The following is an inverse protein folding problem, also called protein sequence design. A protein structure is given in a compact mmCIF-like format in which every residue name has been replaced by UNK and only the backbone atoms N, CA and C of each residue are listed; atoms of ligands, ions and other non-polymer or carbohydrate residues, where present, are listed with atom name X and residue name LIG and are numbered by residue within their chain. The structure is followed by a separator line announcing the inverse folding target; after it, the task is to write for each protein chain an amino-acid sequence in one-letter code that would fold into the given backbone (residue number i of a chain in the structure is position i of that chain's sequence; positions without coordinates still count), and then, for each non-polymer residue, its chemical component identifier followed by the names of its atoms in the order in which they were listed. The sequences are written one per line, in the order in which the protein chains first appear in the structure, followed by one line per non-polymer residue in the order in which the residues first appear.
data_IF_072724954789
#
_entry.id   IF_072724954789
#
_cell.length_a   1.000
_cell.length_b   1.000
_cell.length_c   1.000
_cell.angle_alpha   90.00
_cell.angle_beta   90.00
_cell.angle_gamma   90.00
#
_symmetry.space_group_name_H-M   'P 1'
#
loop_
_entity.id
_entity.type
_entity.pdbx_description
1 polymer ?
#
# COMPACT_ATOMS: atom_id res chain seq x y z
N UNK A 1 -1.95 -17.01 -25.75
CA UNK A 1 -2.42 -17.59 -24.15
C UNK A 1 -3.65 -16.32 -23.50
N UNK A 2 -4.61 -16.46 -23.48
CA UNK A 2 -5.27 -16.01 -22.68
C UNK A 2 -5.18 -16.21 -21.00
N UNK A 3 -5.37 -14.90 -20.22
CA UNK A 3 -5.09 -14.91 -19.13
C UNK A 3 -6.28 -15.17 -18.44
N UNK A 4 -6.96 -16.51 -17.58
CA UNK A 4 -7.38 -17.10 -17.43
C UNK A 4 -7.50 -16.59 -15.88
N UNK A 5 -6.26 -15.94 -14.99
CA UNK A 5 -6.46 -15.81 -13.72
C UNK A 5 -5.73 -14.53 -13.49
N UNK A 6 -5.76 -13.30 -14.10
CA UNK A 6 -5.23 -12.22 -13.63
C UNK A 6 -6.19 -11.35 -12.59
N UNK A 7 -5.56 -11.01 -11.41
CA UNK A 7 -6.18 -9.99 -10.56
C UNK A 7 -5.34 -8.39 -10.44
N UNK A 8 -6.46 -7.54 -10.58
CA UNK A 8 -6.16 -6.35 -10.36
C UNK A 8 -5.67 -5.82 -9.01
N UNK A 9 -4.92 -5.23 -8.94
CA UNK A 9 -4.47 -4.34 -7.80
C UNK A 9 -4.64 -2.69 -8.09
N UNK A 10 -5.69 -2.29 -7.43
CA UNK A 10 -5.99 -0.92 -7.44
C UNK A 10 -5.12 0.07 -6.82
N UNK A 11 -4.20 0.78 -7.31
CA UNK A 11 -3.43 1.96 -6.35
C UNK A 11 -3.90 3.04 -6.66
N UNK A 12 -5.15 3.61 -6.99
CA UNK A 12 -5.61 4.62 -6.83
C UNK A 12 -5.48 5.48 -5.53
N UNK A 13 -5.44 4.79 -5.04
CA UNK A 13 -5.34 5.42 -3.04
C UNK A 13 -4.50 5.05 -2.44
N UNK A 14 -3.28 4.99 -3.71
CA UNK A 14 -1.95 4.69 -3.38
C UNK A 14 -0.81 6.06 -4.24
N UNK A 15 -0.97 4.76 -5.29
CA UNK A 15 -0.08 5.69 -6.88
C UNK A 15 -0.98 7.39 -6.94
N UNK A 16 -2.02 6.80 -7.08
CA UNK A 16 -3.52 7.86 -7.30
C UNK A 16 -2.65 9.35 -6.22
N UNK A 17 -2.63 9.34 -4.91
CA UNK A 17 -2.12 10.46 -3.80
C UNK A 17 -1.00 10.72 -3.90
N UNK A 18 0.09 9.96 -4.94
CA UNK A 18 1.19 10.88 -5.34
C UNK A 18 1.17 12.15 -5.97
N UNK A 19 0.33 11.37 -7.12
CA UNK A 19 -0.05 12.69 -8.11
C UNK A 19 -0.27 14.17 -7.59
N UNK A 20 0.75 15.16 -8.18
CA UNK A 20 0.87 16.75 -7.38
C UNK A 20 -0.65 17.48 -7.70
N UNK A 21 -1.46 16.98 -8.02
CA UNK A 21 -2.64 17.68 -7.69
C UNK A 21 -3.83 16.88 -7.14
N UNK A 22 -3.43 15.82 -6.43
CA UNK A 22 -4.41 14.74 -5.69
C UNK A 22 -4.37 15.14 -4.33
N UNK A 23 -5.54 15.46 -3.75
CA UNK A 23 -5.94 15.29 -2.29
C UNK A 23 -7.14 14.87 -1.89
N UNK A 24 -6.98 13.65 -1.62
CA UNK A 24 -8.70 13.10 -1.01
C UNK A 24 -8.55 13.23 0.02
N UNK A 25 -9.70 13.85 0.27
CA UNK A 25 -10.27 13.80 1.99
C UNK A 25 -10.46 12.35 2.12
N UNK A 26 -11.06 12.18 3.44
CA UNK A 26 -11.19 10.73 4.00
C UNK A 26 -12.79 10.69 3.17
N UNK A 27 -13.40 11.32 3.50
CA UNK A 27 -14.95 10.33 3.02
C UNK A 27 -14.21 10.78 1.22
N UNK A 28 -13.91 10.97 0.46
CA UNK A 28 -13.36 10.50 -1.01
C UNK A 28 -12.66 9.69 -1.26
N UNK A 29 -11.73 9.43 -0.13
CA UNK A 29 -11.09 7.72 -0.24
C UNK A 29 -12.00 6.64 0.04
N UNK A 30 -12.87 6.80 1.13
CA UNK A 30 -14.09 5.85 1.62
C UNK A 30 -14.89 5.54 0.05
N UNK A 31 -15.38 6.65 -0.82
CA UNK A 31 -16.09 6.57 -1.73
C UNK A 31 -15.33 6.03 -2.96
N UNK A 32 -14.21 6.20 -3.26
CA UNK A 32 -13.35 5.64 -4.01
C UNK A 32 -13.36 3.86 -3.59
N UNK A 33 -12.98 3.78 -2.44
CA UNK A 33 -12.90 2.19 -1.89
C UNK A 33 -13.95 1.80 -2.15
N UNK A 34 -14.91 2.49 -2.06
CA UNK A 34 -16.34 1.59 -2.42
C UNK A 34 -16.55 1.55 -3.59
N UNK A 35 -16.06 2.54 -4.39
CA UNK A 35 -16.35 2.10 -5.98
C UNK A 35 -15.76 1.41 -6.91
N UNK A 36 -14.68 1.02 -6.06
CA UNK A 36 -13.83 -0.13 -7.00
C UNK A 36 -13.75 -0.97 -6.12
N UNK A 37 -14.49 -1.32 -5.24
CA UNK A 37 -15.13 -2.48 -4.55
C UNK A 37 -16.52 -2.84 -5.27
N UNK A 38 -17.11 -2.33 -5.98
CA UNK A 38 -18.72 -2.50 -6.71
C UNK A 38 -18.28 -2.60 -8.24
N UNK A 39 -17.52 -1.74 -8.46
CA UNK A 39 -16.45 -2.32 -9.74
C UNK A 39 -16.08 -3.58 -9.85
N UNK A 40 -15.43 -4.19 -8.48
CA UNK A 40 -15.36 -6.01 -8.21
C UNK A 40 -13.71 -6.30 -8.68
N UNK A 41 -12.70 -5.08 -8.10
CA UNK A 41 -11.44 -5.18 -7.69
C UNK A 41 -11.35 -5.68 -6.92
N UNK A 42 -9.90 -6.92 -7.15
CA UNK A 42 -9.53 -7.92 -6.16
C UNK A 42 -8.96 -7.47 -5.29
N UNK A 43 -7.60 -5.92 -5.27
CA UNK A 43 -7.36 -5.61 -4.29
C UNK A 43 -7.40 -4.02 -4.22
N UNK A 44 -7.58 -3.71 -3.18
CA UNK A 44 -7.31 -1.53 -2.95
C UNK A 44 -5.99 -1.68 -2.13
N UNK A 45 -4.94 -1.31 -2.70
CA UNK A 45 -3.30 -0.69 -2.34
C UNK A 45 -3.98 0.54 -1.59
N UNK A 46 -3.14 1.13 -0.48
CA UNK A 46 -3.30 2.13 0.22
C UNK A 46 -2.01 2.73 0.85
N UNK A 47 -1.70 3.68 0.77
CA UNK A 47 -0.81 4.50 1.46
C UNK A 47 -0.33 4.07 2.35
N UNK A 48 1.24 3.82 2.61
CA UNK A 48 2.04 3.86 4.34
C UNK A 48 1.19 4.64 5.18
N UNK A 49 1.01 3.19 5.98
CA UNK A 49 0.41 3.80 7.29
C UNK A 49 1.04 4.95 8.52
N UNK A 50 2.33 4.15 8.25
CA UNK A 50 3.53 5.35 8.88
C UNK A 50 3.99 6.62 8.01
N UNK A 51 3.21 6.63 7.12
CA UNK A 51 3.61 8.40 6.52
C UNK A 51 2.64 9.31 7.30
N UNK A 52 2.05 9.24 7.49
CA UNK A 52 1.36 10.29 8.69
C UNK A 52 0.21 9.32 9.62
N UNK A 53 -0.41 9.97 10.47
CA UNK A 53 -1.41 9.49 11.45
C UNK A 53 -2.67 8.88 10.78
N UNK A 54 -2.43 10.08 9.80
CA UNK A 54 -4.10 10.55 9.39
C UNK A 54 -4.10 9.14 8.09
N UNK A 55 -2.68 8.78 7.65
CA UNK A 55 -2.95 7.50 6.50
C UNK A 55 -3.05 6.24 7.40
N UNK A 56 -2.77 6.33 8.89
CA UNK A 56 -3.04 5.11 9.70
C UNK A 56 -4.71 4.97 9.75
N UNK A 57 -5.03 5.96 9.78
CA UNK A 57 -6.89 6.49 10.52
C UNK A 57 -7.69 5.85 9.37
N UNK A 58 -7.11 6.45 7.96
CA UNK A 58 -7.53 5.96 6.52
C UNK A 58 -7.72 4.60 6.54
N UNK A 59 -6.52 3.83 6.41
CA UNK A 59 -6.08 2.62 6.37
C UNK A 59 -6.99 2.04 7.02
N UNK A 60 -6.93 2.35 8.25
CA UNK A 60 -7.76 1.47 9.66
C UNK A 60 -8.97 1.36 9.32
N UNK A 61 -9.44 2.45 8.66
CA UNK A 61 -11.35 3.13 7.95
C UNK A 61 -11.59 2.02 7.15
N UNK A 62 -10.87 1.81 5.61
CA UNK A 62 -11.04 1.55 4.79
C UNK A 62 -10.46 0.08 4.76
N UNK A 63 -9.77 -0.69 5.68
CA UNK A 63 -9.89 -2.26 6.00
C UNK A 63 -11.29 -2.59 7.06
N UNK A 64 -11.96 -1.31 7.71
CA UNK A 64 -13.43 -1.93 8.60
C UNK A 64 -14.58 -1.47 7.77
N UNK A 65 -14.30 -1.66 6.19
CA UNK A 65 -15.39 -1.21 5.42
C UNK A 65 -16.53 -2.43 5.38
N UNK A 66 -15.80 -3.94 5.64
CA UNK A 66 -16.45 -4.73 4.76
C UNK A 66 -16.55 -5.04 3.38
N UNK A 67 -15.54 -4.59 2.66
CA UNK A 67 -14.95 -4.74 1.02
C UNK A 67 -15.08 -6.25 0.70
N UNK A 68 -15.44 -6.71 -0.05
CA UNK A 68 -15.25 -7.96 -0.96
C UNK A 68 -13.71 -7.52 -1.37
N UNK A 69 -13.25 -6.72 -1.80
CA UNK A 69 -11.61 -6.42 -2.27
C UNK A 69 -11.33 -6.81 -1.53
N UNK A 70 -9.84 -7.39 -1.56
CA UNK A 70 -8.61 -7.19 -0.34
C UNK A 70 -7.59 -6.03 -0.40
N UNK A 71 -8.38 -5.52 0.76
CA UNK A 71 -7.27 -4.06 1.51
C UNK A 71 -5.71 -4.56 1.52
N UNK A 72 -4.81 -3.78 0.88
CA UNK A 72 -3.44 -3.82 1.05
C UNK A 72 -3.10 -2.37 1.48
N UNK A 73 -1.67 -2.62 2.51
CA UNK A 73 -0.92 -1.37 2.52
C UNK A 73 0.49 -1.45 1.98
N UNK A 74 1.14 -0.24 1.51
CA UNK A 74 2.20 -0.35 1.19
C UNK A 74 3.25 -0.03 2.05
N UNK A 75 4.41 -0.76 2.41
CA UNK A 75 5.12 -0.73 3.41
C UNK A 75 6.55 -0.66 3.24
N UNK A 76 7.17 0.21 4.33
CA UNK A 76 8.79 0.07 4.17
C UNK A 76 9.49 -0.99 4.74
N UNK A 77 10.31 -1.95 3.97
CA UNK A 77 11.19 -3.29 4.50
C UNK A 77 12.14 -2.39 6.37
N UNK A 78 10.63 -2.66 7.08
CA UNK A 78 11.09 -2.00 8.69
C UNK A 78 10.21 -2.90 9.31
N UNK A 79 10.58 -3.50 10.32
CA UNK A 79 10.04 -4.25 11.63
C UNK A 79 8.87 -2.88 11.98
N UNK A 80 9.30 -1.91 12.54
CA UNK A 80 8.18 -0.66 12.62
C UNK A 80 7.11 -0.87 12.16
N UNK A 81 7.66 -0.73 10.20
CA UNK A 81 5.89 -0.53 9.51
C UNK A 81 5.33 -1.58 9.31
N UNK A 82 5.95 -2.54 9.10
CA UNK A 82 5.52 -3.89 9.62
C UNK A 82 4.50 -4.00 10.21
N UNK A 83 4.46 -3.76 12.04
CA UNK A 83 3.66 -3.87 12.67
C UNK A 83 2.80 -2.75 12.96
N UNK A 84 3.23 -1.39 11.87
CA UNK A 84 1.88 -0.73 11.83
C UNK A 84 0.90 -1.07 10.63
N UNK A 85 1.48 -1.50 9.85
CA UNK A 85 0.76 -1.88 9.21
C UNK A 85 -0.73 -3.23 9.12
N UNK A 86 0.40 -4.12 10.10
CA UNK A 86 -0.76 -5.11 10.54
C UNK A 86 -1.75 -4.38 11.44
N UNK A 87 -1.48 -3.66 12.34
CA UNK A 87 -2.29 -2.75 13.60
C UNK A 87 -3.28 -1.84 12.28
N UNK A 88 -3.80 -1.97 11.34
CA UNK A 88 -4.77 -1.32 10.77
C UNK A 88 -5.70 -1.91 10.58
N UNK A 89 -5.50 -3.64 10.28
CA UNK A 89 -6.12 -4.63 10.20
C UNK A 89 -6.43 -4.60 8.33
N UNK A 90 -5.10 -4.47 7.52
CA UNK A 90 -5.08 -4.65 6.45
C UNK A 90 -5.28 -6.36 6.22
N UNK A 91 -5.32 -6.54 4.82
CA UNK A 91 -5.40 -8.10 4.42
C UNK A 91 -3.91 -8.69 3.99
N UNK A 92 -3.05 -7.46 4.06
CA UNK A 92 -1.82 -7.87 3.37
C UNK A 92 -1.14 -6.57 3.26
N UNK A 93 0.11 -6.61 2.94
CA UNK A 93 1.07 -5.80 2.91
C UNK A 93 2.35 -6.13 2.16
N UNK A 94 1.91 -4.96 1.14
CA UNK A 94 2.91 -4.89 0.21
C UNK A 94 4.42 -4.61 0.38
N UNK A 95 5.38 -4.85 0.38
CA UNK A 95 7.08 -4.29 0.71
C UNK A 95 7.52 -3.85 -0.11
N UNK A 96 8.00 -2.59 0.23
CA UNK A 96 9.26 -2.09 -0.81
C UNK A 96 10.91 -2.04 -0.56
N UNK A 97 11.56 -2.08 -1.29
CA UNK A 97 12.57 -1.91 -1.02
C UNK A 97 13.34 -1.78 -2.28
N UNK A 98 14.04 -1.06 -2.61
CA UNK A 98 14.53 -0.38 -3.92
C UNK A 98 15.91 -0.93 -4.15
N UNK A 99 16.20 -2.14 -5.16
CA UNK A 99 17.62 -2.86 -5.10
C UNK A 99 18.42 -2.55 -6.29
N UNK A 100 18.28 -1.51 -6.79
CA UNK A 100 18.65 -0.85 -8.32
C UNK A 100 20.28 -0.23 -7.60
N UNK A 101 21.04 -0.85 -8.50
CA UNK A 101 22.50 0.19 -8.39
C UNK A 101 22.95 1.56 -7.97
N UNK A 102 21.54 2.22 -8.51
CA UNK A 102 21.19 3.97 -8.30
C UNK A 102 20.95 4.38 -6.68
N UNK A 103 19.46 3.23 -6.42
CA UNK A 103 19.52 3.28 -4.86
C UNK A 103 19.86 2.64 -4.03
N UNK A 104 21.14 1.79 -4.22
CA UNK A 104 21.94 1.16 -3.55
C UNK A 104 22.74 2.19 -3.25
N UNK A 105 23.58 3.30 -3.98
CA UNK A 105 24.58 3.80 -4.00
C UNK A 105 24.00 5.24 -3.64
N UNK A 106 23.03 5.52 -3.74
CA UNK A 106 22.64 6.93 -3.42
C UNK A 106 21.13 7.05 -2.79
N UNK A 107 20.64 5.92 -2.01
CA UNK A 107 19.59 6.31 -1.03
C UNK A 107 19.74 5.41 0.03
N UNK A 108 20.14 3.95 0.29
CA UNK A 108 20.12 3.31 1.45
C UNK A 108 21.63 3.12 1.73
N UNK A 109 22.85 2.83 0.96
CA UNK A 109 24.32 2.72 0.90
C UNK A 109 24.54 1.13 1.06
N UNK A 110 23.53 -0.06 1.21
CA UNK A 110 23.57 -1.46 1.55
C UNK A 110 23.76 -1.90 0.30
N UNK A 111 24.07 -3.12 0.27
CA UNK A 111 23.77 -4.43 -0.74
C UNK A 111 22.98 -5.06 -0.53
N UNK A 112 22.73 -6.14 -1.57
CA UNK A 112 21.45 -6.95 -1.46
C UNK A 112 21.58 -7.75 -0.54
N UNK A 113 23.05 -8.64 -0.07
CA UNK A 113 23.04 -9.34 0.91
C UNK A 113 22.90 -8.40 2.12
N UNK A 114 23.29 -7.36 2.17
CA UNK A 114 22.96 -6.49 3.99
C UNK A 114 21.54 -6.42 3.72
N UNK A 115 21.30 -6.05 3.05
CA UNK A 115 19.60 -5.93 2.73
C UNK A 115 18.60 -7.14 3.49
N UNK A 116 19.07 -8.64 3.07
CA UNK A 116 18.90 -9.86 3.59
C UNK A 116 18.64 -9.59 4.56
N UNK A 117 20.47 -10.07 4.82
CA UNK A 117 20.92 -9.86 6.28
C UNK A 117 20.04 -9.35 7.58
N UNK A 118 19.70 -8.00 7.02
CA UNK A 118 18.38 -7.26 8.40
C UNK A 118 17.44 -7.19 8.46
N UNK A 119 16.86 -8.05 7.49
CA UNK A 119 15.16 -8.41 7.33
C UNK A 119 15.06 -9.06 8.38
#
# INVERSE_FOLDING_TARGET
MALHDLKIVDSTLREGEQFARAHFTKAQKREIALSLDAFGVEYIELTNPSASPCSFDDARMIAGLGLRARVLVHCRCTMEDARRAVATGAHGVNVLFGTSQQLREHSHGRSVEQIIAAA
#
